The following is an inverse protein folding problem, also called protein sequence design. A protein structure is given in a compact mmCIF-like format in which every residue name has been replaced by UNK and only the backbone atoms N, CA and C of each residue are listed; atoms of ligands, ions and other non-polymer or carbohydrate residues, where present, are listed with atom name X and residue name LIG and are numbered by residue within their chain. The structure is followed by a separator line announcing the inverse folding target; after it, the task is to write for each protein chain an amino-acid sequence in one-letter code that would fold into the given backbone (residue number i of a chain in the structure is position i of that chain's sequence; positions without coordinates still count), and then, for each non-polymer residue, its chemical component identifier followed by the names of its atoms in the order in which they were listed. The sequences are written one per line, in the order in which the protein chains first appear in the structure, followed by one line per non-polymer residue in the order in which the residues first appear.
data_IF_170558098967
#
_entry.id   IF_170558098967
#
_cell.length_a   1.000
_cell.length_b   1.000
_cell.length_c   1.000
_cell.angle_alpha   90.00
_cell.angle_beta   90.00
_cell.angle_gamma   90.00
#
_symmetry.space_group_name_H-M   'P 1'
#
loop_
_entity.id
_entity.type
_entity.pdbx_description
1 polymer ?
#
# COMPACT_ATOMS: atom_id res chain seq x y z
N UNK A 1 9.24 -6.99 3.53
CA UNK A 1 8.26 -6.45 3.73
C UNK A 1 7.60 -5.31 2.94
N UNK A 2 8.85 -4.14 2.62
CA UNK A 2 8.68 -3.44 1.31
C UNK A 2 8.25 -4.11 0.01
N UNK A 3 8.47 -4.99 -0.24
CA UNK A 3 8.34 -5.74 -1.57
C UNK A 3 6.96 -6.32 -2.02
N UNK A 4 6.85 -7.01 -0.56
CA UNK A 4 5.28 -7.33 -0.73
C UNK A 4 3.87 -6.48 -1.15
N UNK A 5 4.35 -5.05 -0.35
CA UNK A 5 3.11 -3.93 -0.63
C UNK A 5 3.49 -3.69 -1.75
N UNK A 6 4.62 -3.62 -2.96
CA UNK A 6 4.51 -3.22 -3.98
C UNK A 6 4.31 -4.54 -5.27
N UNK A 7 4.40 -5.68 -4.97
CA UNK A 7 3.76 -6.70 -5.61
C UNK A 7 2.27 -6.64 -5.49
N UNK A 8 1.62 -6.49 -4.09
CA UNK A 8 0.13 -5.85 -4.10
C UNK A 8 -0.43 -5.04 -5.03
N UNK A 9 0.45 -3.57 -4.93
CA UNK A 9 0.05 -2.53 -6.03
C UNK A 9 -0.48 -2.66 -7.47
N UNK A 10 1.15 -3.92 -8.09
CA UNK A 10 1.46 -4.07 -9.14
C UNK A 10 0.60 -4.47 -10.15
N UNK A 11 -0.33 -5.56 -9.46
CA UNK A 11 -1.20 -6.48 -10.02
C UNK A 11 -2.52 -5.45 -11.30
N UNK A 12 -2.79 -4.29 -11.27
CA UNK A 12 -2.92 -3.55 -11.59
C UNK A 12 -2.73 -2.30 -12.28
N UNK A 13 -1.34 -2.33 -12.39
CA UNK A 13 -0.74 -0.91 -13.44
C UNK A 13 -0.28 -0.07 -12.37
N UNK A 14 0.34 0.86 -13.41
CA UNK A 14 0.24 1.91 -12.96
C UNK A 14 -0.38 2.93 -12.41
N UNK A 15 -1.45 2.45 -12.02
CA UNK A 15 -3.21 2.76 -11.31
C UNK A 15 -2.57 3.99 -10.06
N UNK A 16 -3.39 4.96 -9.77
CA UNK A 16 -3.10 5.65 -8.55
C UNK A 16 -4.21 4.66 -7.89
N UNK A 17 -3.67 4.45 -6.28
CA UNK A 17 -5.15 3.52 -5.00
C UNK A 17 -5.03 4.70 -4.29
N UNK A 18 -5.83 4.48 -3.88
CA UNK A 18 -6.36 5.38 -2.12
C UNK A 18 -5.51 4.38 -1.00
N UNK A 19 -5.25 4.95 -0.16
CA UNK A 19 -4.20 4.47 0.99
C UNK A 19 -5.12 2.59 1.25
N UNK A 20 -6.25 3.09 1.26
CA UNK A 20 -7.15 2.90 2.03
C UNK A 20 -7.29 1.10 1.20
N UNK A 21 -7.60 1.13 -0.25
CA UNK A 21 -7.67 0.17 -1.45
C UNK A 21 -6.20 -0.19 -0.95
N UNK A 22 -4.76 0.33 -1.41
CA UNK A 22 -3.56 -0.29 -0.99
C UNK A 22 -3.24 -1.20 0.10
N UNK A 23 -3.82 -1.07 1.38
CA UNK A 23 -3.90 -1.75 2.72
C UNK A 23 -5.12 -2.97 2.17
N UNK A 24 -6.13 -2.97 1.56
CA UNK A 24 -6.90 -3.99 1.38
C UNK A 24 -6.11 -4.96 0.68
N UNK A 25 -5.64 -4.67 -0.26
CA UNK A 25 -4.92 -5.35 -1.50
C UNK A 25 -3.40 -6.06 -1.21
N UNK A 26 -3.02 -5.23 -0.05
CA UNK A 26 -1.79 -5.68 0.84
C UNK A 26 -2.27 -6.46 1.83
N UNK A 27 -3.29 -6.64 2.42
CA UNK A 27 -4.26 -7.84 3.69
C UNK A 27 -3.98 -8.78 2.60
N UNK A 28 -5.17 -8.87 1.44
CA UNK A 28 -6.04 -10.16 0.98
C UNK A 28 -4.19 -11.06 0.29
N UNK A 29 -3.36 -9.92 -0.21
CA UNK A 29 -1.74 -10.64 -0.73
C UNK A 29 -1.39 -11.17 0.37
N UNK A 30 -1.20 -10.90 1.36
CA UNK A 30 -0.91 -11.74 2.44
C UNK A 30 -1.36 -12.65 2.99
N UNK A 31 -2.79 -13.14 2.68
CA UNK A 31 -3.73 -14.48 2.68
C UNK A 31 -4.60 -13.37 4.06
N UNK A 32 -4.19 -12.70 4.67
CA UNK A 32 -5.29 -12.81 5.47
C UNK A 32 -7.02 -12.20 5.14
N UNK A 33 -7.89 -12.49 5.43
CA UNK A 33 -9.24 -12.44 5.81
C UNK A 33 -9.96 -10.86 5.95
N UNK A 34 -9.19 -10.25 6.99
CA UNK A 34 -9.66 -9.12 7.31
C UNK A 34 -8.29 -8.18 7.55
N UNK A 35 -8.76 -6.81 7.70
CA UNK A 35 -7.66 -5.68 7.72
C UNK A 35 -7.72 -5.42 9.39
N UNK A 36 -7.15 -6.46 10.31
CA UNK A 36 -7.68 -5.51 11.65
C UNK A 36 -6.86 -4.33 11.70
N UNK A 37 -7.10 -3.84 12.94
CA UNK A 37 -6.13 -2.71 13.37
C UNK A 37 -4.76 -2.76 13.17
N UNK A 38 -4.15 -3.65 13.82
CA UNK A 38 -2.53 -4.12 13.91
C UNK A 38 -2.32 -3.84 12.59
N UNK A 39 -2.91 -4.72 11.57
CA UNK A 39 -2.57 -4.48 9.76
C UNK A 39 -2.45 -3.23 9.25
N UNK A 40 -3.51 -2.63 9.95
CA UNK A 40 -3.92 -1.12 9.18
C UNK A 40 -2.65 -0.11 9.27
N UNK A 41 -2.44 -0.44 10.93
CA UNK A 41 -1.61 0.46 11.64
C UNK A 41 -0.48 -0.05 10.39
N UNK A 42 0.62 -1.12 10.53
CA UNK A 42 1.24 -1.37 10.00
C UNK A 42 1.75 -1.10 8.26
N UNK A 43 0.23 -1.33 7.61
CA UNK A 43 0.53 -0.48 6.08
C UNK A 43 0.52 0.80 6.37
N UNK A 44 -0.30 1.59 6.92
CA UNK A 44 -0.01 2.55 6.85
C UNK A 44 1.88 3.44 7.30
N UNK A 45 2.17 2.74 8.32
CA UNK A 45 3.64 2.87 8.83
C UNK A 45 4.75 2.53 7.47
N UNK A 46 4.36 1.31 6.94
CA UNK A 46 4.72 1.11 5.93
C UNK A 46 5.46 1.82 4.73
N UNK A 47 3.18 2.45 4.19
CA UNK A 47 3.60 3.25 3.28
C UNK A 47 4.08 4.96 3.09
N UNK A 48 3.74 5.25 4.43
CA UNK A 48 4.78 6.19 4.89
C UNK A 48 6.05 6.19 4.56
N UNK A 49 6.91 4.52 5.06
CA UNK A 49 8.03 4.29 4.71
C UNK A 49 8.86 4.98 3.40
N UNK A 50 7.99 3.86 2.33
CA UNK A 50 8.19 3.97 1.09
C UNK A 50 7.91 5.65 0.02
N UNK A 51 6.92 6.30 0.49
CA UNK A 51 6.79 7.91 0.18
C UNK A 51 7.97 8.44 0.84
N UNK A 52 8.49 8.27 1.63
CA UNK A 52 9.99 9.09 2.20
C UNK A 52 11.09 8.49 1.67
N UNK A 53 11.30 7.46 0.88
CA UNK A 53 12.28 6.67 0.28
C UNK A 53 12.05 7.10 -1.01
N UNK A 54 10.93 7.23 -1.83
CA UNK A 54 11.06 7.79 -3.29
C UNK A 54 10.18 6.54 -3.73
N UNK A 55 9.94 5.35 -3.06
CA UNK A 55 9.66 4.21 -3.66
C UNK A 55 7.90 4.47 -4.27
N UNK A 56 7.14 5.27 -3.67
CA UNK A 56 5.76 5.79 -3.93
C UNK A 56 5.61 7.01 -4.57
N UNK A 57 4.92 7.79 -5.14
CA UNK A 57 4.44 8.69 -5.32
C UNK A 57 2.92 8.96 -4.61
N UNK A 58 2.60 10.30 -4.23
CA UNK A 58 1.46 10.57 -3.61
C UNK A 58 0.97 11.51 -4.84
N UNK A 59 -0.80 11.51 -5.32
CA UNK A 59 -1.42 12.25 -5.54
C UNK A 59 -2.51 12.80 -4.70
N UNK A 60 -2.62 14.00 -4.89
CA UNK A 60 -3.55 14.68 -2.96
C UNK A 60 -3.63 13.91 -2.05
N UNK A 61 -3.92 14.25 -1.68
CA UNK A 61 -4.46 13.61 0.12
C UNK A 61 -3.94 12.36 0.33
N UNK A 62 -4.73 11.69 -0.58
CA UNK A 62 -4.91 10.08 -0.44
C UNK A 62 -4.48 8.98 -1.50
N UNK A 63 -4.14 9.59 -2.09
CA UNK A 63 -3.73 8.69 -3.62
C UNK A 63 -2.30 8.35 -3.09
N UNK A 64 -2.04 7.02 -3.88
CA UNK A 64 -0.58 6.21 -4.02
C UNK A 64 -0.51 5.64 -5.26
N UNK A 65 0.75 5.42 -5.85
CA UNK A 65 1.30 5.29 -6.34
C UNK A 65 2.71 4.34 -7.09
N UNK A 66 3.03 3.42 -7.38
CA UNK A 66 4.58 2.73 -7.53
C UNK A 66 5.50 4.21 -8.71
N UNK A 67 6.37 4.39 -8.01
CA UNK A 67 7.03 5.47 -9.02
C UNK A 67 7.42 4.98 -10.21
#
# INVERSE_FOLDING_TARGET
MDQKLMAAIHQNGRLWHTRDEAIRLFTRWLGFRRTGSLIEETARSLINGLLREGSLEKNGPDEIRRA
#
